data_IF_007403255392
#
_entry.id   IF_007403255392
#
_cell.length_a   1.000
_cell.length_b   1.000
_cell.length_c   1.000
_cell.angle_alpha   90.00
_cell.angle_beta   90.00
_cell.angle_gamma   90.00
#
_symmetry.space_group_name_H-M   'P 1'
#
loop_
_entity.id
_entity.type
_entity.pdbx_description
1 polymer ?
#
# COMPACT_ATOMS: atom_id res chain seq x y z
N UNK A 1 26.31 59.46 26.33
CA UNK A 1 26.86 58.78 25.22
C UNK A 1 26.34 57.53 24.77
N UNK A 2 25.56 57.68 23.57
CA UNK A 2 25.23 56.24 23.20
C UNK A 2 25.97 55.05 23.27
N UNK A 3 26.15 54.07 23.79
CA UNK A 3 27.05 52.98 23.65
C UNK A 3 26.74 52.09 22.27
N UNK A 4 27.55 52.15 21.76
CA UNK A 4 26.97 51.44 20.27
C UNK A 4 27.44 49.98 20.16
N UNK A 5 26.58 49.16 20.99
CA UNK A 5 26.37 47.64 21.00
C UNK A 5 25.93 46.81 19.59
N UNK A 6 25.75 47.39 19.10
CA UNK A 6 25.44 46.65 17.51
C UNK A 6 26.66 45.49 17.48
N UNK A 7 27.67 45.06 17.64
CA UNK A 7 28.72 44.13 17.63
C UNK A 7 28.43 43.01 18.24
N UNK A 8 27.90 43.17 19.68
CA UNK A 8 27.31 42.43 20.47
C UNK A 8 26.38 41.84 20.32
N UNK A 9 25.43 42.92 19.31
CA UNK A 9 23.75 42.37 19.13
C UNK A 9 24.29 41.23 17.78
N UNK A 10 24.86 41.30 16.89
CA UNK A 10 24.87 40.44 15.91
C UNK A 10 26.04 39.72 16.48
N UNK A 11 27.15 39.37 17.43
CA UNK A 11 27.31 37.90 18.14
C UNK A 11 26.14 37.41 18.03
N UNK A 12 25.29 37.71 19.01
CA UNK A 12 24.38 37.01 19.55
C UNK A 12 23.02 36.60 18.64
N UNK A 13 22.61 37.35 17.54
CA UNK A 13 22.18 36.74 16.70
C UNK A 13 22.74 35.58 15.67
N UNK A 14 23.80 35.96 15.68
CA UNK A 14 24.79 34.32 14.74
C UNK A 14 24.99 33.26 15.88
N UNK A 15 25.03 33.59 17.09
CA UNK A 15 24.78 32.27 18.26
C UNK A 15 23.48 31.79 18.22
N UNK A 16 22.50 32.51 17.88
CA UNK A 16 20.91 31.77 18.17
C UNK A 16 20.96 31.20 16.83
N UNK A 17 21.34 31.44 15.51
CA UNK A 17 21.29 31.00 14.35
C UNK A 17 21.89 29.71 14.08
N UNK A 18 23.75 29.58 14.97
CA UNK A 18 23.70 28.17 15.10
C UNK A 18 22.72 27.36 16.19
N UNK A 19 22.33 27.50 17.47
CA UNK A 19 21.48 27.14 18.15
C UNK A 19 20.61 26.32 17.37
N UNK A 20 19.88 26.70 16.04
CA UNK A 20 19.03 26.75 15.97
C UNK A 20 19.40 25.80 14.68
N UNK A 21 20.51 25.44 13.71
CA UNK A 21 21.25 24.62 12.91
C UNK A 21 21.48 23.31 13.63
N UNK A 22 21.36 22.63 14.45
CA UNK A 22 21.41 21.40 15.29
C UNK A 22 19.69 20.93 14.76
N UNK A 23 19.31 21.40 14.95
CA UNK A 23 17.29 20.96 15.20
C UNK A 23 16.76 20.33 14.12
N UNK A 24 17.60 20.31 12.84
CA UNK A 24 17.10 20.03 11.39
C UNK A 24 17.64 18.34 11.49
N UNK A 25 17.15 17.58 12.65
CA UNK A 25 16.97 16.50 12.34
C UNK A 25 15.74 15.51 11.52
N UNK A 26 16.84 15.29 10.59
CA UNK A 26 15.58 15.17 9.35
C UNK A 26 14.79 14.33 10.10
N UNK A 27 13.35 14.89 9.65
CA UNK A 27 12.20 14.53 8.94
C UNK A 27 12.12 14.78 7.80
N UNK A 28 13.18 13.67 7.06
CA UNK A 28 13.08 13.10 6.13
C UNK A 28 11.28 11.87 6.73
N UNK A 29 10.08 12.94 5.81
CA UNK A 29 8.88 11.99 6.05
C UNK A 29 9.63 10.29 5.81
N UNK A 30 9.24 9.96 6.51
CA UNK A 30 8.65 8.21 6.39
C UNK A 30 7.23 8.56 5.46
N UNK A 31 7.30 9.02 4.15
CA UNK A 31 6.11 9.10 3.05
C UNK A 31 6.87 7.63 2.73
N UNK A 32 6.62 6.08 3.74
CA UNK A 32 6.41 4.78 3.14
C UNK A 32 6.10 4.76 2.16
N UNK A 33 6.42 5.18 0.72
CA UNK A 33 6.26 4.05 -0.22
C UNK A 33 6.26 3.11 -0.27
N UNK A 34 5.15 2.34 0.22
CA UNK A 34 5.43 0.90 0.24
C UNK A 34 5.89 -0.28 -0.82
N UNK A 35 6.91 -0.63 -0.63
CA UNK A 35 7.91 -1.05 -1.62
C UNK A 35 6.79 -1.81 -2.40
N UNK A 36 7.09 -1.56 -3.86
CA UNK A 36 6.28 -2.74 -4.89
C UNK A 36 6.52 -3.94 -4.84
N UNK A 37 5.83 -4.52 -4.14
CA UNK A 37 5.32 -5.80 -4.33
C UNK A 37 5.66 -6.47 -5.75
N UNK A 38 6.62 -7.03 -6.66
CA UNK A 38 6.72 -7.43 -7.90
C UNK A 38 5.66 -8.29 -8.65
N UNK A 39 4.95 -9.07 -7.42
CA UNK A 39 4.30 -10.41 -7.99
C UNK A 39 3.90 -10.91 -6.67
N UNK A 40 2.53 -11.09 -6.67
CA UNK A 40 1.97 -11.87 -5.35
C UNK A 40 2.11 -13.79 -5.72
N UNK A 41 2.60 -14.50 -4.67
CA UNK A 41 2.18 -16.15 -5.18
C UNK A 41 1.32 -16.62 -3.92
N UNK A 42 0.19 -16.96 -4.36
CA UNK A 42 -1.09 -17.21 -3.58
C UNK A 42 -1.50 -19.21 -3.59
N UNK A 43 -0.92 -19.84 -2.10
CA UNK A 43 -1.22 -21.19 -2.19
C UNK A 43 -2.63 -21.36 -1.52
N UNK A 44 -3.78 -22.00 -1.71
CA UNK A 44 -4.45 -22.34 -1.04
C UNK A 44 -5.91 -23.06 -1.34
N UNK A 45 -6.90 -22.94 -0.75
CA UNK A 45 -8.32 -23.39 -1.57
C UNK A 45 -8.61 -22.70 -2.55
N UNK A 46 -10.22 -23.05 -2.10
CA UNK A 46 -11.59 -22.26 -2.79
C UNK A 46 -11.26 -20.76 -2.23
N UNK A 47 -11.07 -20.58 -0.92
CA UNK A 47 -10.98 -19.52 -0.78
C UNK A 47 -10.42 -18.19 -1.36
N UNK A 48 -8.85 -18.86 -1.69
CA UNK A 48 -8.01 -17.93 -2.85
C UNK A 48 -7.98 -18.40 -3.83
N UNK A 49 -8.64 -19.34 -4.41
CA UNK A 49 -8.88 -19.66 -5.96
C UNK A 49 -9.47 -18.67 -7.02
N UNK A 50 -9.08 -18.14 -7.87
CA UNK A 50 -8.99 -17.11 -8.89
C UNK A 50 -10.06 -17.84 -10.20
N UNK A 51 -10.11 -19.45 -9.87
CA UNK A 51 -10.49 -19.77 -11.19
C UNK A 51 -9.95 -20.90 -12.00
N UNK A 52 -8.67 -21.07 -10.87
CA UNK A 52 -7.69 -22.29 -11.76
C UNK A 52 -7.83 -23.49 -12.11
N UNK A 53 -9.31 -23.80 -11.08
CA UNK A 53 -10.08 -25.42 -11.38
C UNK A 53 -10.87 -25.31 -12.61
N UNK A 54 -11.45 -24.51 -13.25
CA UNK A 54 -11.77 -24.57 -14.56
C UNK A 54 -10.54 -24.95 -15.71
N UNK A 55 -9.66 -24.76 -15.39
CA UNK A 55 -8.14 -25.56 -16.56
C UNK A 55 -8.01 -26.98 -15.80
N UNK A 56 -8.71 -27.19 -14.77
CA UNK A 56 -8.34 -28.41 -14.12
C UNK A 56 -9.11 -29.44 -14.86
N UNK A 57 -8.79 -30.70 -15.83
CA UNK A 57 -9.55 -31.58 -16.26
C UNK A 57 -10.15 -32.06 -15.55
N UNK A 58 -9.45 -32.94 -14.27
CA UNK A 58 -10.55 -34.01 -13.43
C UNK A 58 -11.01 -33.31 -12.58
N UNK A 59 -11.21 -31.73 -12.03
CA UNK A 59 -11.80 -31.04 -11.11
C UNK A 59 -13.08 -31.07 -10.80
N UNK A 60 -13.60 -31.82 -10.12
CA UNK A 60 -14.92 -31.81 -9.51
C UNK A 60 -15.48 -30.79 -9.12
N UNK A 61 -14.74 -30.24 -8.38
CA UNK A 61 -14.91 -28.54 -8.35
C UNK A 61 -14.54 -27.48 -8.67
N UNK A 62 -16.04 -26.80 -9.67
CA UNK A 62 -15.42 -25.67 -10.51
C UNK A 62 -16.82 -24.73 -10.27
N UNK A 63 -16.15 -23.75 -9.58
CA UNK A 63 -16.96 -22.40 -9.45
C UNK A 63 -17.30 -21.35 -10.74
N UNK A 64 -17.80 -22.25 -11.64
CA UNK A 64 -18.53 -21.70 -13.31
C UNK A 64 -20.14 -21.79 -12.71
N UNK A 65 -20.67 -21.54 -11.76
CA UNK A 65 -21.93 -21.48 -11.82
C UNK A 65 -22.92 -20.31 -11.68
N UNK A 66 -24.08 -19.89 -12.00
CA UNK A 66 -24.80 -18.74 -12.35
C UNK A 66 -24.77 -17.69 -11.02
N UNK A 67 -24.43 -18.37 -9.94
CA UNK A 67 -24.52 -17.54 -8.64
C UNK A 67 -23.22 -17.05 -8.21
N UNK A 68 -22.39 -17.83 -8.70
CA UNK A 68 -20.69 -17.24 -8.66
C UNK A 68 -20.48 -15.98 -9.78
N UNK A 69 -19.74 -15.22 -9.04
CA UNK A 69 -19.56 -13.75 -9.82
C UNK A 69 -20.75 -12.58 -9.95
N UNK A 70 -21.93 -13.25 -9.39
CA UNK A 70 -22.70 -12.18 -9.68
C UNK A 70 -22.64 -10.44 -9.07
N UNK A 71 -21.59 -10.38 -8.22
CA UNK A 71 -21.07 -8.84 -7.57
C UNK A 71 -19.97 -8.09 -8.70
N UNK A 72 -19.39 -9.31 -9.68
CA UNK A 72 -18.39 -8.68 -10.47
C UNK A 72 -19.54 -7.65 -11.62
N UNK A 73 -18.36 -6.74 -12.09
CA UNK A 73 -19.30 -5.47 -13.28
C UNK A 73 -20.22 -6.52 -14.38
N UNK A 74 -19.26 -7.76 -14.66
CA UNK A 74 -19.84 -8.01 -15.93
C UNK A 74 -21.02 -9.44 -15.37
N UNK A 75 -21.27 -9.35 -13.93
CA UNK A 75 -22.09 -10.54 -13.66
C UNK A 75 -21.99 -12.27 -13.92
N UNK A 76 -20.71 -11.91 -14.42
CA UNK A 76 -20.41 -13.52 -14.64
C UNK A 76 -19.59 -14.44 -13.92
N UNK A 77 -19.66 -15.61 -14.34
CA UNK A 77 -19.03 -16.42 -13.15
C UNK A 77 -17.71 -16.29 -13.68
N UNK A 78 -16.58 -16.14 -12.68
CA UNK A 78 -15.29 -15.90 -13.34
C UNK A 78 -14.98 -17.41 -12.47
N UNK A 79 -15.26 -18.27 -11.95
CA UNK A 79 -14.21 -19.35 -11.39
C UNK A 79 -14.00 -19.67 -10.00
N UNK A 80 -14.33 -18.38 -9.32
CA UNK A 80 -14.04 -17.81 -7.99
C UNK A 80 -15.38 -18.69 -7.11
N UNK A 81 -15.15 -19.03 -6.17
CA UNK A 81 -16.26 -19.61 -5.08
C UNK A 81 -17.36 -18.63 -3.92
N UNK A 82 -16.86 -17.46 -5.05
CA UNK A 82 -17.88 -16.47 -4.22
C UNK A 82 -18.33 -15.71 -5.24
N UNK A 83 -19.25 -14.15 -4.92
CA UNK A 83 -20.01 -13.91 -5.75
C UNK A 83 -18.89 -12.82 -6.33
N UNK A 84 -17.77 -12.38 -5.76
CA UNK A 84 -17.06 -10.99 -6.03
C UNK A 84 -15.55 -11.34 -5.93
N UNK A 85 -15.05 -10.72 -5.55
CA UNK A 85 -13.37 -10.63 -4.90
C UNK A 85 -13.37 -11.43 -3.64
N UNK A 86 -12.57 -12.31 -3.66
CA UNK A 86 -11.64 -13.53 -2.39
C UNK A 86 -10.45 -12.51 -1.78
N UNK A 87 -9.91 -13.18 -0.70
CA UNK A 87 -9.08 -12.64 0.30
C UNK A 87 -7.80 -12.50 -0.62
N UNK A 88 -7.64 -13.11 -1.58
CA UNK A 88 -6.17 -13.36 -2.56
C UNK A 88 -6.29 -11.54 -3.21
N UNK A 89 -7.77 -11.51 -3.83
CA UNK A 89 -8.12 -10.09 -4.58
C UNK A 89 -7.80 -8.84 -3.17
N UNK A 90 -8.19 -9.23 -2.10
CA UNK A 90 -8.39 -8.10 -1.43
C UNK A 90 -6.71 -7.66 -0.64
N UNK A 91 -5.81 -8.79 -0.65
CA UNK A 91 -4.52 -8.42 -0.53
C UNK A 91 -3.95 -8.23 -1.64
N UNK A 92 -4.23 -8.75 -2.83
CA UNK A 92 -3.62 -8.00 -4.05
C UNK A 92 -4.12 -6.42 -4.23
N UNK A 93 -5.05 -6.18 -3.46
CA UNK A 93 -5.75 -4.86 -3.85
C UNK A 93 -5.48 -3.42 -3.00
N UNK A 94 -4.67 -4.05 -1.74
CA UNK A 94 -4.40 -3.56 -0.55
C UNK A 94 -2.59 -3.14 -1.19
N UNK A 95 -2.15 -4.21 -1.69
CA UNK A 95 -0.80 -4.01 -2.02
C UNK A 95 -0.92 -3.08 -3.48
N UNK A 96 -1.51 -3.04 -4.57
CA UNK A 96 -1.66 -2.23 -5.36
C UNK A 96 -2.50 -0.76 -5.39
N UNK A 97 -3.08 -0.52 -4.64
CA UNK A 97 -3.87 0.75 -3.99
C UNK A 97 -3.32 1.36 -3.32
N UNK A 98 -2.04 0.82 -2.48
CA UNK A 98 -0.86 1.68 -1.91
C UNK A 98 -0.19 3.17 -2.69
N UNK A 99 -0.77 2.84 -4.01
CA UNK A 99 0.24 3.74 -5.30
C UNK A 99 -0.99 4.27 -5.60
#
# INVERSE_FOLDING_TARGET
MPTNNTPFLRMFLIFLCLLWFDSFTGLEAATGKLASVPGLYVFGDSLVDAGNNNYLAISISKANYPHNGVDFPNKKATGRFCNGKNAADAIDTVTCRLF
#
